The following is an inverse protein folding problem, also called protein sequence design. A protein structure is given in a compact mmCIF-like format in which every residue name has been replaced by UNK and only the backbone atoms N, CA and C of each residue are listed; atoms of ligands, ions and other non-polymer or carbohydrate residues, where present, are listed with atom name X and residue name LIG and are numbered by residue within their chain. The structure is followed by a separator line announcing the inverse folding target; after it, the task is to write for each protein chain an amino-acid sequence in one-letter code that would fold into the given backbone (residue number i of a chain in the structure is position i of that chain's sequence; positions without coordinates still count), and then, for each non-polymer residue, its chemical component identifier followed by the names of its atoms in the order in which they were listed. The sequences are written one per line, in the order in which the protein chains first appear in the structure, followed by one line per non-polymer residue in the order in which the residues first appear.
data_IF_250904848218
#
_entry.id   IF_250904848218
#
_cell.length_a   1.000
_cell.length_b   1.000
_cell.length_c   1.000
_cell.angle_alpha   90.00
_cell.angle_beta   90.00
_cell.angle_gamma   90.00
#
_symmetry.space_group_name_H-M   'P 1'
#
loop_
_entity.id
_entity.type
_entity.pdbx_description
1 polymer ?
#
# COMPACT_ATOMS: atom_id res chain seq x y z
N UNK A 1 18.05 -41.72 -8.89
CA UNK A 1 16.97 -40.92 -9.54
C UNK A 1 16.71 -39.98 -9.02
N UNK A 2 16.88 -38.82 -9.22
CA UNK A 2 16.58 -37.67 -8.43
C UNK A 2 15.27 -36.87 -9.11
N UNK A 3 13.99 -37.02 -7.96
CA UNK A 3 13.19 -36.29 -8.52
C UNK A 3 13.54 -35.16 -9.13
N UNK A 4 13.65 -34.07 -9.67
CA UNK A 4 13.64 -32.80 -9.98
C UNK A 4 11.90 -32.60 -9.41
N UNK A 5 11.57 -32.08 -7.98
CA UNK A 5 10.17 -31.28 -7.50
C UNK A 5 9.94 -29.79 -8.65
N UNK A 6 9.05 -30.11 -9.12
CA UNK A 6 8.82 -28.80 -10.19
C UNK A 6 8.46 -27.47 -9.19
N UNK A 7 9.39 -26.59 -8.94
CA UNK A 7 9.12 -25.33 -8.14
C UNK A 7 7.74 -24.85 -8.34
N UNK A 8 6.87 -25.20 -7.71
CA UNK A 8 5.48 -24.70 -7.33
C UNK A 8 5.51 -22.94 -7.40
N UNK A 9 5.12 -22.61 -8.31
CA UNK A 9 4.67 -21.25 -8.45
C UNK A 9 3.95 -20.80 -7.31
N UNK A 10 3.90 -19.72 -6.59
CA UNK A 10 3.53 -19.11 -5.66
C UNK A 10 1.88 -18.83 -6.31
N UNK A 11 0.88 -19.02 -5.99
CA UNK A 11 -0.53 -18.65 -6.88
C UNK A 11 -0.48 -17.77 -7.02
N UNK A 12 -1.50 -17.38 -8.36
CA UNK A 12 -1.65 -15.94 -8.40
C UNK A 12 -2.42 -15.27 -6.99
N UNK A 13 -2.14 -14.28 -6.55
CA UNK A 13 -3.06 -13.55 -5.57
C UNK A 13 -4.55 -13.05 -5.83
N UNK A 14 -5.15 -14.11 -5.83
CA UNK A 14 -6.79 -13.74 -6.80
C UNK A 14 -7.39 -12.39 -6.05
N UNK A 15 -6.99 -11.59 -5.18
CA UNK A 15 -6.99 -10.41 -4.74
C UNK A 15 -6.49 -9.17 -5.62
N UNK A 16 -7.45 -8.59 -6.11
CA UNK A 16 -7.29 -7.03 -7.09
C UNK A 16 -5.99 -6.19 -6.27
N UNK A 17 -5.58 -5.84 -7.16
CA UNK A 17 -4.04 -4.85 -6.61
C UNK A 17 -4.42 -3.65 -5.46
N UNK A 18 -5.89 -3.06 -6.30
CA UNK A 18 -6.18 -1.99 -5.54
C UNK A 18 -6.61 -2.27 -3.77
N UNK A 19 -6.81 -3.44 -3.73
CA UNK A 19 -7.16 -3.98 -3.03
C UNK A 19 -6.09 -4.54 -1.72
N UNK A 20 -5.56 -5.15 -2.30
CA UNK A 20 -3.98 -5.66 -1.77
C UNK A 20 -3.47 -4.24 -0.73
N UNK A 21 -3.25 -3.16 -1.98
CA UNK A 21 -2.70 -1.96 -1.41
C UNK A 21 -3.58 -1.05 -0.52
N UNK A 22 -4.65 -1.52 -0.53
CA UNK A 22 -5.81 -0.54 0.81
C UNK A 22 -5.99 -1.22 2.03
N UNK A 23 -5.66 -2.30 1.82
CA UNK A 23 -5.27 -3.06 3.32
C UNK A 23 -3.93 -2.97 3.96
N UNK A 24 -2.64 -2.49 2.94
CA UNK A 24 -1.49 -2.48 3.10
C UNK A 24 -1.45 -0.84 4.02
N UNK A 25 -2.32 -0.32 3.22
CA UNK A 25 -2.54 1.51 3.98
C UNK A 25 -3.16 1.21 5.32
N UNK A 26 -3.89 0.09 5.77
CA UNK A 26 -4.76 0.04 6.92
C UNK A 26 -4.07 -0.30 8.03
N UNK A 27 -3.17 -1.08 7.44
CA UNK A 27 -2.05 -1.99 8.46
C UNK A 27 -0.74 -1.20 8.71
N UNK A 28 -0.87 -0.24 7.99
CA UNK A 28 0.51 0.14 8.55
C UNK A 28 0.43 1.16 9.72
N UNK A 29 1.56 0.81 10.24
CA UNK A 29 2.00 1.53 11.68
C UNK A 29 2.95 2.95 11.95
N UNK A 30 3.20 3.19 10.51
CA UNK A 30 4.52 4.32 11.01
C UNK A 30 4.19 5.01 9.69
N UNK A 31 4.41 6.69 9.23
CA UNK A 31 4.71 7.77 8.66
C UNK A 31 5.03 7.18 7.46
N UNK A 32 6.52 6.66 7.96
CA UNK A 32 7.62 6.19 6.61
C UNK A 32 7.45 5.23 5.81
N UNK A 33 6.37 3.90 6.26
CA UNK A 33 5.68 2.69 5.62
C UNK A 33 4.85 3.62 4.84
N UNK A 34 4.15 4.15 5.21
CA UNK A 34 3.05 5.33 4.45
C UNK A 34 3.20 6.19 3.90
N UNK A 35 4.90 6.71 3.41
CA UNK A 35 5.69 7.73 2.45
C UNK A 35 5.52 6.50 1.34
N UNK A 36 6.26 5.78 1.63
CA UNK A 36 7.01 4.18 0.95
C UNK A 36 5.60 3.90 0.07
N UNK A 37 4.50 3.77 0.17
CA UNK A 37 3.27 3.23 -0.08
C UNK A 37 3.04 4.39 -1.13
N UNK A 38 2.78 5.84 -0.93
CA UNK A 38 2.64 6.44 -1.53
C UNK A 38 3.35 7.17 -2.66
N UNK A 39 4.43 7.05 -2.91
CA UNK A 39 5.51 6.46 -3.84
C UNK A 39 5.63 5.32 -4.58
N UNK A 40 4.74 4.61 -4.53
CA UNK A 40 4.51 3.23 -4.70
C UNK A 40 3.28 3.15 -5.75
N UNK A 41 2.46 3.78 -4.73
CA UNK A 41 1.25 4.36 -5.59
C UNK A 41 1.26 4.91 -7.01
N UNK A 42 2.03 6.02 -7.10
CA UNK A 42 2.08 7.09 -8.21
C UNK A 42 3.59 6.72 -9.22
N UNK A 43 3.95 5.36 -9.01
CA UNK A 43 4.40 4.35 -10.27
C UNK A 43 3.59 3.44 -10.27
N UNK A 44 2.94 3.08 -10.19
CA UNK A 44 1.74 2.09 -10.47
C UNK A 44 0.87 2.94 -11.09
N UNK A 45 0.38 3.80 -10.89
CA UNK A 45 -0.91 4.86 -11.84
C UNK A 45 -0.22 5.48 -13.12
N UNK A 46 1.64 5.12 -12.82
CA UNK A 46 2.23 5.47 -14.13
C UNK A 46 2.64 4.57 -14.98
N UNK A 47 2.72 3.27 -14.52
CA UNK A 47 2.36 1.95 -15.12
C UNK A 47 0.98 1.53 -15.74
N UNK A 48 0.26 2.44 -15.34
CA UNK A 48 -1.13 1.99 -15.76
C UNK A 48 -1.68 0.40 -15.14
N UNK A 49 -0.56 0.25 -14.06
CA UNK A 49 -1.48 -0.65 -13.34
C UNK A 49 -2.76 -0.06 -12.01
N UNK A 50 -2.61 1.15 -11.89
CA UNK A 50 -3.58 1.41 -10.75
C UNK A 50 -4.53 2.83 -12.39
N UNK A 51 -6.15 2.49 -12.05
CA UNK A 51 -6.40 3.92 -12.84
C UNK A 51 -6.24 5.36 -12.16
N UNK A 52 -6.40 6.33 -12.59
CA UNK A 52 -6.31 7.51 -12.00
C UNK A 52 -7.66 7.52 -10.66
N UNK A 53 -8.25 7.41 -10.88
CA UNK A 53 -9.26 7.34 -9.69
C UNK A 53 -8.88 6.33 -8.86
N UNK A 54 -8.62 5.23 -8.55
CA UNK A 54 -7.74 4.52 -7.92
C UNK A 54 -6.73 4.85 -7.45
N UNK A 55 -5.63 5.09 -8.27
CA UNK A 55 -4.89 6.56 -7.50
C UNK A 55 -5.11 7.32 -6.46
N UNK A 56 -6.01 8.11 -6.68
CA UNK A 56 -6.64 9.37 -6.08
C UNK A 56 -7.19 9.09 -4.66
N UNK A 57 -8.03 7.91 -5.01
CA UNK A 57 -8.42 6.90 -3.70
C UNK A 57 -7.33 6.71 -2.56
N UNK A 58 -6.39 5.97 -2.84
CA UNK A 58 -5.41 5.57 -2.45
C UNK A 58 -4.64 6.31 -1.84
N UNK A 59 -4.03 7.37 -2.57
CA UNK A 59 -3.43 9.06 -1.82
C UNK A 59 -4.69 9.36 -0.58
N UNK A 60 -5.72 9.44 -0.81
CA UNK A 60 -6.74 9.81 0.18
C UNK A 60 -6.74 9.09 1.46
N UNK A 61 -6.63 7.77 1.40
CA UNK A 61 -6.12 7.07 2.63
C UNK A 61 -4.70 6.86 3.02
N UNK A 62 -4.17 7.53 2.55
CA UNK A 62 -2.50 7.21 2.85
C UNK A 62 -2.70 8.69 3.61
N UNK A 63 -3.52 10.11 3.54
CA UNK A 63 -3.78 10.79 4.23
C UNK A 63 -4.23 10.79 5.77
N UNK A 64 -5.66 9.93 5.22
CA UNK A 64 -6.18 9.77 6.60
C UNK A 64 -5.62 8.93 7.72
N UNK A 65 -5.06 8.16 6.92
CA UNK A 65 -3.92 6.92 7.97
C UNK A 65 -2.29 7.27 8.54
N UNK A 66 -1.99 8.52 7.60
CA UNK A 66 -1.25 9.92 8.15
C UNK A 66 -1.41 10.54 9.25
N UNK A 67 -2.37 11.22 9.47
CA UNK A 67 -3.30 12.17 10.39
C UNK A 67 -3.61 11.01 11.07
N UNK A 68 -4.22 9.60 11.47
CA UNK A 68 -4.39 8.53 12.44
C UNK A 68 -3.15 8.76 13.10
N UNK A 69 -2.20 8.18 12.71
CA UNK A 69 -0.62 7.78 12.99
C UNK A 69 0.43 8.90 13.72
N UNK A 70 -0.08 9.84 13.28
CA UNK A 70 0.81 11.40 13.71
C UNK A 70 -0.45 12.26 14.01
N UNK A 71 -1.43 12.59 14.68
CA UNK A 71 -2.09 13.08 14.79
C UNK A 71 -1.82 15.03 15.25
N UNK A 72 -1.59 16.20 14.23
CA UNK A 72 -1.08 17.23 14.33
C UNK A 72 -1.33 17.92 15.62
N UNK A 73 -1.67 17.38 16.50
CA UNK A 73 -2.11 17.92 17.62
C UNK A 73 -0.71 17.50 19.30
N UNK A 74 0.16 16.67 18.34
CA UNK A 74 1.04 16.46 19.18
C UNK A 74 2.16 17.26 19.73
N UNK A 75 2.11 18.61 19.05
CA UNK A 75 2.93 20.63 19.28
C UNK A 75 2.37 21.04 20.43
N UNK A 76 2.05 20.31 21.62
CA UNK A 76 1.34 21.49 22.31
C UNK A 76 0.29 21.05 23.33
N UNK A 77 1.18 20.35 24.96
CA UNK A 77 0.91 20.45 26.16
C UNK A 77 1.50 20.48 26.83
N UNK A 78 2.52 21.26 27.06
CA UNK A 78 3.80 21.26 28.06
C UNK A 78 3.64 22.47 28.68
#
# INVERSE_FOLDING_TARGET
MRVFEPAVAPPPSDVPLFQQIREYILTAKNVRTLGRIGDRIDELSSDGQLTADQAADLRGLVGVRHDEIEPATTKGAT
#
